data_IF_504496229359
#
_entry.id   IF_504496229359
#
_cell.length_a   1.000
_cell.length_b   1.000
_cell.length_c   1.000
_cell.angle_alpha   90.00
_cell.angle_beta   90.00
_cell.angle_gamma   90.00
#
_symmetry.space_group_name_H-M   'P 1'
#
loop_
_entity.id
_entity.type
_entity.pdbx_description
1 polymer ?
#
# COMPACT_ATOMS: atom_id res chain seq x y z
N UNK A 1 41.25 34.45 -16.76
CA UNK A 1 41.39 33.36 -15.52
C UNK A 1 40.23 32.51 -15.18
N UNK A 2 40.10 31.40 -15.60
CA UNK A 2 38.69 30.41 -15.47
C UNK A 2 37.92 30.43 -14.63
N UNK A 3 36.63 31.30 -14.49
CA UNK A 3 35.95 30.78 -13.20
C UNK A 3 35.20 29.61 -14.01
N UNK A 4 35.83 28.06 -13.85
CA UNK A 4 34.74 27.22 -13.96
C UNK A 4 33.76 27.09 -12.58
N UNK A 5 32.76 27.71 -12.52
CA UNK A 5 31.90 27.59 -11.44
C UNK A 5 31.30 26.16 -11.67
N UNK A 6 31.80 25.17 -11.31
CA UNK A 6 31.58 23.92 -10.71
C UNK A 6 29.89 23.96 -10.50
N UNK A 7 29.24 23.59 -11.83
CA UNK A 7 28.02 23.34 -12.15
C UNK A 7 27.28 22.49 -10.77
N UNK A 8 26.75 22.96 -9.94
CA UNK A 8 26.27 22.23 -8.72
C UNK A 8 25.29 21.03 -9.54
N UNK A 9 25.11 20.04 -9.49
CA UNK A 9 24.55 18.84 -10.61
C UNK A 9 22.85 18.98 -9.06
N UNK A 10 22.10 19.57 -10.35
CA UNK A 10 20.96 19.47 -9.92
C UNK A 10 20.05 18.35 -9.26
N UNK A 11 19.37 18.89 -8.04
CA UNK A 11 18.56 18.26 -7.47
C UNK A 11 18.17 16.95 -7.95
N UNK A 12 18.34 15.74 -8.50
CA UNK A 12 17.76 14.54 -9.01
C UNK A 12 16.42 14.47 -9.41
N UNK A 13 15.65 15.60 -10.65
CA UNK A 13 14.74 15.52 -10.88
C UNK A 13 14.32 15.19 -11.74
N UNK A 14 13.23 13.84 -11.56
CA UNK A 14 13.04 13.07 -12.63
C UNK A 14 11.72 14.17 -13.38
N UNK A 15 11.68 13.62 -14.94
CA UNK A 15 10.35 14.26 -15.84
C UNK A 15 9.37 12.99 -15.47
N UNK A 16 8.16 13.64 -15.12
CA UNK A 16 6.71 13.08 -15.33
C UNK A 16 6.48 11.91 -16.04
N UNK A 17 6.91 11.82 -17.09
CA UNK A 17 7.36 10.50 -18.33
C UNK A 17 8.45 9.55 -18.09
N UNK A 18 9.37 9.99 -16.74
CA UNK A 18 10.28 8.75 -16.71
C UNK A 18 9.43 7.33 -15.79
N UNK A 19 10.30 6.28 -16.52
CA UNK A 19 9.33 4.91 -16.12
C UNK A 19 10.80 4.59 -15.13
N UNK A 20 11.84 4.34 -15.46
CA UNK A 20 12.96 4.23 -15.01
C UNK A 20 13.03 4.86 -13.49
N UNK A 21 12.27 5.31 -12.59
CA UNK A 21 13.21 6.04 -11.38
C UNK A 21 13.30 4.90 -10.16
N UNK A 22 14.42 5.40 -9.23
CA UNK A 22 14.76 4.77 -8.13
C UNK A 22 13.33 4.21 -7.33
N UNK A 23 12.72 5.25 -7.13
CA UNK A 23 10.89 4.80 -6.34
C UNK A 23 10.28 3.67 -7.13
N UNK A 24 9.71 4.71 -8.49
CA UNK A 24 9.17 3.56 -9.16
C UNK A 24 10.05 1.45 -8.82
N UNK A 25 11.10 1.65 -9.33
CA UNK A 25 11.90 0.40 -8.89
C UNK A 25 11.79 -0.42 -8.21
N UNK A 26 11.49 0.53 -6.89
CA UNK A 26 11.50 -0.28 -5.53
C UNK A 26 9.81 -0.91 -5.32
N UNK A 27 8.99 0.00 -6.31
CA UNK A 27 8.05 -0.33 -6.00
C UNK A 27 7.23 -1.37 -6.93
N UNK A 28 7.99 -1.57 -8.32
CA UNK A 28 8.23 -2.89 -9.30
C UNK A 28 8.99 -4.10 -8.63
N UNK A 29 9.70 -3.93 -8.02
CA UNK A 29 10.65 -4.91 -7.12
C UNK A 29 9.51 -5.19 -5.60
N UNK A 30 9.00 -4.84 -5.17
CA UNK A 30 8.24 -4.65 -3.91
C UNK A 30 6.96 -5.39 -5.19
N UNK A 31 6.67 -5.50 -6.43
CA UNK A 31 5.32 -6.66 -6.37
C UNK A 31 5.79 -7.49 -7.45
N UNK A 32 7.04 -7.67 -7.82
CA UNK A 32 7.86 -8.94 -8.31
C UNK A 32 8.12 -10.04 -6.87
N UNK A 33 8.68 -9.22 -5.78
CA UNK A 33 8.71 -9.91 -4.69
C UNK A 33 7.72 -10.28 -3.88
N UNK A 34 6.28 -9.86 -4.33
CA UNK A 34 5.16 -10.41 -3.51
C UNK A 34 4.67 -12.00 -3.70
N UNK A 35 5.09 -12.54 -4.78
CA UNK A 35 4.57 -13.96 -4.61
C UNK A 35 5.48 -14.65 -4.19
N UNK A 36 6.50 -14.25 -3.91
CA UNK A 36 7.78 -15.37 -2.79
C UNK A 36 7.11 -15.36 -1.47
N UNK A 37 6.49 -13.46 -0.36
CA UNK A 37 6.01 -13.77 0.72
C UNK A 37 4.61 -14.59 0.29
N UNK A 38 3.91 -14.78 -0.40
CA UNK A 38 2.94 -15.46 -0.61
C UNK A 38 2.71 -17.36 -0.83
N UNK A 39 4.16 -17.48 -1.89
CA UNK A 39 4.28 -18.61 -1.44
C UNK A 39 5.35 -19.21 -0.01
N UNK A 40 6.20 -18.26 0.46
CA UNK A 40 6.71 -18.58 1.95
C UNK A 40 5.56 -18.91 3.15
N UNK A 41 4.50 -18.06 2.92
CA UNK A 41 2.86 -18.27 3.54
C UNK A 41 2.76 -19.56 3.68
N UNK A 42 2.56 -20.24 2.43
CA UNK A 42 2.12 -21.04 1.97
C UNK A 42 2.89 -22.52 1.98
N UNK A 43 4.41 -22.44 2.19
CA UNK A 43 4.92 -23.16 2.10
C UNK A 43 5.39 -23.58 3.85
N UNK A 44 4.96 -22.64 4.84
CA UNK A 44 5.25 -22.29 6.20
C UNK A 44 4.27 -23.59 6.92
N UNK A 45 4.99 -24.62 7.59
CA UNK A 45 3.79 -25.59 8.05
C UNK A 45 3.12 -24.72 9.28
N UNK A 46 3.83 -23.71 9.95
CA UNK A 46 3.39 -23.10 11.30
C UNK A 46 3.25 -21.41 10.95
N UNK A 47 3.19 -20.96 9.40
CA UNK A 47 2.84 -19.61 8.82
C UNK A 47 4.14 -18.64 10.16
N UNK A 48 4.85 -19.03 10.83
CA UNK A 48 5.86 -18.48 11.89
C UNK A 48 7.51 -18.22 11.64
N UNK A 49 8.25 -17.98 10.71
CA UNK A 49 9.49 -18.62 10.57
C UNK A 49 10.20 -16.66 10.58
N UNK A 50 11.30 -16.75 10.65
CA UNK A 50 12.27 -15.87 11.04
C UNK A 50 12.32 -14.89 9.17
N UNK A 51 12.66 -16.27 8.45
CA UNK A 51 12.88 -15.39 6.54
C UNK A 51 11.64 -14.77 6.60
N UNK A 52 10.40 -15.44 6.81
CA UNK A 52 9.20 -14.88 6.26
C UNK A 52 8.80 -13.86 6.84
N UNK A 53 9.08 -13.41 8.42
CA UNK A 53 9.17 -12.29 8.79
C UNK A 53 9.83 -11.46 7.96
N UNK A 54 11.17 -11.78 7.54
CA UNK A 54 12.50 -10.47 6.91
C UNK A 54 11.53 -10.19 5.63
N UNK A 55 11.42 -11.28 5.08
CA UNK A 55 10.73 -10.68 3.60
C UNK A 55 9.28 -9.95 3.41
N UNK A 56 8.62 -10.10 4.75
CA UNK A 56 7.08 -9.52 5.01
C UNK A 56 7.67 -8.41 5.24
N UNK A 57 8.38 -7.86 6.41
CA UNK A 57 8.35 -6.89 6.61
C UNK A 57 9.46 -5.83 5.65
N UNK A 58 10.40 -6.20 4.78
CA UNK A 58 11.49 -5.55 4.14
C UNK A 58 10.21 -4.88 2.60
N UNK A 59 9.00 -6.05 2.30
CA UNK A 59 8.09 -5.57 1.18
C UNK A 59 7.07 -4.63 2.18
N UNK A 60 6.35 -4.48 3.59
CA UNK A 60 5.88 -3.82 4.25
C UNK A 60 6.58 -2.46 4.26
N UNK A 61 7.69 -2.42 4.24
CA UNK A 61 8.24 -0.74 4.92
C UNK A 61 8.87 -0.41 3.11
N UNK A 62 8.90 -1.31 2.42
CA UNK A 62 9.26 -0.53 0.99
C UNK A 62 8.72 0.68 0.14
N UNK A 63 7.06 0.24 0.86
CA UNK A 63 6.50 1.66 0.55
C UNK A 63 6.84 2.89 0.83
N UNK A 64 7.44 2.88 2.10
CA UNK A 64 7.92 4.50 2.68
C UNK A 64 9.24 4.94 2.04
N UNK A 65 9.67 3.56 1.55
CA UNK A 65 11.22 4.32 1.34
C UNK A 65 10.93 4.79 -0.12
N UNK A 66 10.27 4.03 -1.55
CA UNK A 66 9.43 4.94 -2.80
C UNK A 66 8.69 6.21 -2.62
N UNK A 67 7.96 6.17 -1.73
CA UNK A 67 7.53 7.37 -1.15
C UNK A 67 8.44 8.39 -0.98
N UNK A 68 9.28 7.98 -0.03
CA UNK A 68 10.68 9.18 0.46
C UNK A 68 11.13 9.65 -0.47
N UNK A 69 11.82 8.73 -1.53
CA UNK A 69 12.37 8.68 -2.76
C UNK A 69 11.74 9.73 -4.21
N UNK A 70 10.42 9.34 -4.04
CA UNK A 70 9.12 10.25 -4.44
C UNK A 70 9.19 11.62 -4.62
N UNK A 71 9.27 11.96 -3.05
CA UNK A 71 9.43 13.34 -2.31
C UNK A 71 10.44 14.37 -2.94
N UNK A 72 11.93 13.18 -2.51
CA UNK A 72 13.14 13.92 -3.41
C UNK A 72 13.20 14.17 -4.58
N UNK A 73 12.80 13.44 -5.11
CA UNK A 73 13.07 12.99 -6.74
C UNK A 73 12.29 13.61 -7.68
N UNK A 74 11.01 14.24 -7.27
CA UNK A 74 9.52 14.24 -8.11
C UNK A 74 8.70 13.32 -8.50
N UNK A 75 7.53 13.41 -8.44
CA UNK A 75 6.46 12.33 -9.30
C UNK A 75 6.62 11.96 -10.95
N UNK A 76 6.39 10.73 -10.32
CA UNK A 76 6.41 10.26 -11.73
C UNK A 76 4.69 9.93 -12.01
N UNK A 77 3.84 9.39 -13.56
CA UNK A 77 3.22 9.18 -14.50
C UNK A 77 3.06 7.51 -13.89
N UNK A 78 4.40 7.12 -13.98
CA UNK A 78 4.44 5.38 -13.93
C UNK A 78 3.98 5.06 -11.97
N UNK A 79 5.09 5.87 -11.46
CA UNK A 79 4.73 5.38 -10.13
C UNK A 79 3.06 6.13 -9.39
N UNK A 80 2.41 6.73 -9.66
CA UNK A 80 1.37 7.46 -9.32
C UNK A 80 0.33 6.68 -9.70
N UNK A 81 0.46 5.36 -10.59
CA UNK A 81 -0.19 4.06 -11.30
C UNK A 81 0.18 2.48 -10.60
N UNK A 82 1.77 2.46 -9.96
CA UNK A 82 2.56 1.47 -9.16
C UNK A 82 2.44 1.31 -7.76
N UNK A 83 2.17 2.81 -7.60
CA UNK A 83 2.23 2.54 -5.77
C UNK A 83 0.97 1.85 -5.34
N UNK A 84 -0.11 2.51 -5.80
CA UNK A 84 -1.75 2.07 -5.33
C UNK A 84 -2.00 0.25 -5.67
N UNK A 85 -1.19 0.20 -6.73
CA UNK A 85 -1.06 -1.37 -7.35
C UNK A 85 -0.21 -1.99 -6.66
N UNK A 86 0.91 -1.35 -6.45
CA UNK A 86 1.49 -2.65 -5.24
C UNK A 86 0.95 -2.71 -3.48
N UNK A 87 0.42 -1.87 -3.60
CA UNK A 87 -0.68 -1.54 -2.03
C UNK A 87 -1.08 -2.97 -2.51
N UNK A 88 -2.51 -3.00 -3.11
CA UNK A 88 -3.32 -3.82 -2.89
C UNK A 88 -2.66 -5.28 -3.26
N UNK A 89 -1.76 -5.61 -4.40
CA UNK A 89 -1.14 -6.39 -4.75
C UNK A 89 -0.93 -6.87 -2.87
N UNK A 90 0.06 -6.46 -2.03
CA UNK A 90 1.01 -7.24 -0.98
C UNK A 90 -0.57 -7.16 -0.13
N UNK A 91 -1.22 -6.11 0.44
CA UNK A 91 -2.66 -6.24 1.24
C UNK A 91 -3.96 -7.69 0.56
N UNK A 92 -3.81 -7.59 -0.24
CA UNK A 92 -5.05 -8.42 -0.92
C UNK A 92 -4.15 -9.72 -0.86
N UNK A 93 -3.08 -9.86 -1.58
CA UNK A 93 -2.33 -11.10 -1.85
C UNK A 93 -2.20 -12.01 0.12
N UNK A 94 -1.40 -11.07 1.13
CA UNK A 94 -1.30 -11.63 2.22
C UNK A 94 -2.41 -11.76 2.72
N UNK A 95 -3.69 -10.73 3.14
CA UNK A 95 -4.86 -11.57 3.73
C UNK A 95 -5.07 -12.40 3.12
N UNK A 96 -5.17 -12.48 1.78
CA UNK A 96 -5.83 -14.14 0.88
C UNK A 96 -5.17 -15.41 1.48
N UNK A 97 -3.54 -15.03 1.65
CA UNK A 97 -3.02 -16.30 1.57
C UNK A 97 -3.07 -16.87 3.64
N UNK A 98 -3.48 -16.26 3.99
CA UNK A 98 -3.75 -16.26 5.41
C UNK A 98 -5.73 -16.81 5.41
N UNK A 99 -6.02 -16.34 4.36
CA UNK A 99 -7.74 -17.23 4.63
C UNK A 99 -7.07 -18.59 3.99
N UNK A 100 -6.85 -18.74 3.24
CA UNK A 100 -6.05 -20.37 2.11
C UNK A 100 -5.43 -20.74 3.54
N UNK A 101 -4.65 -20.61 4.58
CA UNK A 101 -4.08 -21.18 5.37
C UNK A 101 -4.84 -20.81 6.91
N UNK A 102 -6.70 -21.09 6.53
CA UNK A 102 -7.17 -20.74 7.54
C UNK A 102 -7.39 -19.62 8.49
N UNK A 103 -6.23 -19.31 8.55
CA UNK A 103 -6.23 -18.25 9.83
C UNK A 103 -6.83 -16.83 9.59
N UNK A 104 -7.07 -16.42 8.29
CA UNK A 104 -8.35 -15.14 8.55
C UNK A 104 -9.60 -15.36 8.04
N UNK A 105 -10.81 -15.16 8.04
CA UNK A 105 -12.15 -15.52 7.49
C UNK A 105 -11.72 -14.99 5.99
N UNK A 106 -12.54 -15.42 5.27
CA UNK A 106 -13.02 -14.91 4.03
C UNK A 106 -13.60 -14.18 3.84
N UNK A 107 -14.55 -13.61 4.87
CA UNK A 107 -15.59 -11.93 5.02
C UNK A 107 -14.53 -11.20 5.28
N UNK A 108 -13.69 -11.38 5.84
CA UNK A 108 -12.43 -9.86 6.38
C UNK A 108 -11.98 -9.51 4.88
N UNK A 109 -11.63 -10.93 3.89
CA UNK A 109 -11.05 -10.64 2.58
C UNK A 109 -11.80 -9.75 1.45
N UNK A 110 -12.75 -10.28 1.59
CA UNK A 110 -13.99 -9.47 0.72
C UNK A 110 -13.98 -8.03 1.12
N UNK A 111 -14.57 -8.01 2.96
CA UNK A 111 -14.88 -6.46 2.67
C UNK A 111 -13.33 -6.12 2.54
N UNK A 112 -12.40 -6.09 2.76
CA UNK A 112 -11.51 -5.10 1.88
C UNK A 112 -10.95 -4.90 0.39
N UNK A 113 -11.38 -5.87 -0.53
CA UNK A 113 -11.39 -5.73 -1.32
C UNK A 113 -12.32 -5.03 -2.51
N UNK A 114 -13.90 -5.87 -1.85
CA UNK A 114 -15.01 -4.99 -1.85
C UNK A 114 -14.91 -3.10 -1.87
N UNK A 115 -14.37 -2.91 -0.57
CA UNK A 115 -14.31 -1.35 -0.13
C UNK A 115 -13.12 -0.80 -0.90
N UNK A 116 -12.26 -1.26 -1.31
CA UNK A 116 -10.99 -0.56 -1.53
C UNK A 116 -11.42 -0.43 -3.37
N UNK A 117 -11.65 -1.61 -3.82
CA UNK A 117 -12.62 -1.58 -5.09
C UNK A 117 -13.59 -0.35 -5.13
N UNK A 118 -14.54 -0.26 -4.67
CA UNK A 118 -15.42 0.89 -4.46
C UNK A 118 -15.01 2.49 -4.06
N UNK A 119 -13.72 2.32 -2.76
CA UNK A 119 -13.48 3.68 -3.20
C UNK A 119 -12.73 4.10 -4.28
N UNK A 120 -11.44 2.98 -4.99
CA UNK A 120 -11.23 3.39 -6.18
C UNK A 120 -11.99 3.77 -7.75
N UNK A 121 -12.98 3.51 -7.32
CA UNK A 121 -14.22 3.44 -9.04
C UNK A 121 -14.61 4.84 -8.38
N UNK A 122 -14.93 5.28 -7.13
CA UNK A 122 -15.35 6.56 -6.82
C UNK A 122 -14.63 7.71 -7.25
N UNK A 123 -12.80 7.24 -6.50
CA UNK A 123 -12.42 8.29 -7.02
C UNK A 123 -11.65 8.56 -8.62
N UNK A 124 -11.76 7.92 -9.38
CA UNK A 124 -12.04 7.77 -10.77
C UNK A 124 -13.22 8.48 -11.51
N UNK A 125 -14.22 8.06 -11.00
CA UNK A 125 -15.42 8.37 -11.65
C UNK A 125 -15.37 10.36 -11.30
N UNK A 126 -15.38 10.62 -9.97
CA UNK A 126 -15.14 12.30 -9.68
C UNK A 126 -13.74 12.64 -10.33
N UNK A 127 -12.55 12.16 -10.78
CA UNK A 127 -11.57 12.13 -11.83
C UNK A 127 -11.45 12.76 -13.03
N UNK A 128 -12.53 11.80 -13.58
CA UNK A 128 -13.20 12.35 -15.03
C UNK A 128 -13.95 13.61 -15.21
N UNK A 129 -14.23 13.79 -14.26
CA UNK A 129 -15.03 15.06 -13.94
C UNK A 129 -14.36 16.75 -13.57
N UNK A 130 -13.17 16.08 -13.51
CA UNK A 130 -12.24 17.56 -13.31
C UNK A 130 -11.92 17.93 -11.84
N UNK A 131 -12.48 16.79 -10.71
CA UNK A 131 -12.50 17.13 -9.27
C UNK A 131 -11.74 15.73 -8.79
N UNK A 132 -11.08 16.38 -7.46
CA UNK A 132 -10.15 16.09 -6.85
C UNK A 132 -10.79 15.04 -5.44
N UNK A 133 -10.52 14.19 -5.39
CA UNK A 133 -11.13 13.57 -4.07
C UNK A 133 -9.79 13.79 -3.35
N UNK A 134 -9.99 14.22 -1.84
CA UNK A 134 -8.53 14.16 -1.18
C UNK A 134 -9.07 12.98 -0.38
N UNK A 135 -7.30 12.19 0.31
CA UNK A 135 -7.33 11.27 1.00
C UNK A 135 -7.53 11.69 2.18
N UNK A 136 -8.75 10.72 2.81
CA UNK A 136 -8.81 10.71 4.42
C UNK A 136 -8.12 10.58 5.43
N UNK A 137 -7.63 10.97 7.01
CA UNK A 137 -6.50 10.29 7.21
C UNK A 137 -6.59 8.94 7.76
N UNK A 138 -7.89 8.45 7.87
CA UNK A 138 -8.29 7.02 8.47
C UNK A 138 -8.16 6.45 7.45
N UNK A 139 -7.79 6.46 6.09
CA UNK A 139 -7.44 6.01 5.27
C UNK A 139 -6.13 5.48 5.06
N UNK A 140 -5.07 6.26 5.81
CA UNK A 140 -3.93 6.22 5.64
C UNK A 140 -3.61 4.41 6.60
N UNK A 141 -4.12 4.75 7.43
CA UNK A 141 -3.76 3.80 8.83
C UNK A 141 -4.53 2.12 8.00
N UNK A 142 -5.44 2.56 7.56
CA UNK A 142 -5.94 0.58 7.26
C UNK A 142 -5.58 -0.37 6.70
N UNK A 143 -4.23 0.42 5.92
CA UNK A 143 -2.59 -0.31 4.59
C UNK A 143 -1.81 -0.77 6.27
N UNK A 144 -1.51 0.22 7.37
CA UNK A 144 -0.82 -0.26 8.09
C UNK A 144 -1.14 -1.25 9.32
N UNK A 145 -2.27 -1.14 9.33
CA UNK A 145 -3.22 -2.06 10.14
C UNK A 145 -3.20 -3.93 9.97
N UNK A 146 -3.64 -3.58 8.27
CA UNK A 146 -3.56 -4.56 7.26
C UNK A 146 -2.57 -5.40 7.06
N UNK A 147 -1.33 -4.60 6.93
CA UNK A 147 -0.37 -5.75 6.20
C UNK A 147 0.51 -5.64 7.85
N UNK A 148 0.00 -5.28 9.40
CA UNK A 148 0.69 -5.31 11.04
C UNK A 148 -0.10 -6.55 11.08
N UNK A 149 -1.41 -6.84 10.46
CA UNK A 149 -2.16 -8.23 11.34
C UNK A 149 -1.44 -9.46 10.33
N UNK A 150 -0.98 -9.34 9.32
CA UNK A 150 -0.20 -10.52 8.36
C UNK A 150 1.09 -10.22 9.21
N UNK A 151 1.45 -9.38 9.53
CA UNK A 151 2.66 -9.42 10.56
C UNK A 151 2.90 -9.80 11.59
N UNK A 152 2.27 -9.63 12.41
CA UNK A 152 1.24 -10.19 13.59
C UNK A 152 1.81 -11.55 13.96
N UNK A 153 0.72 -12.60 12.59
CA UNK A 153 0.83 -14.10 12.48
C UNK A 153 2.29 -14.28 12.23
N UNK A 154 2.68 -14.18 11.00
CA UNK A 154 4.12 -14.02 10.98
C UNK A 154 5.45 -14.59 11.88
N UNK A 155 5.14 -13.30 13.15
CA UNK A 155 6.16 -13.11 14.09
C UNK A 155 6.08 -14.10 14.94
N UNK A 156 7.42 -14.96 15.13
CA UNK A 156 6.92 -15.72 16.01
C UNK A 156 6.67 -15.45 17.79
N UNK A 157 7.38 -14.84 18.21
CA UNK A 157 6.54 -14.15 19.55
C UNK A 157 5.47 -13.74 19.60
N UNK A 158 4.88 -13.56 18.45
CA UNK A 158 3.14 -13.26 18.38
C UNK A 158 2.07 -14.05 17.68
N UNK A 159 2.64 -15.00 17.28
CA UNK A 159 2.11 -16.07 16.36
C UNK A 159 0.79 -16.40 16.73
N UNK A 160 1.22 -17.00 18.41
CA UNK A 160 -0.16 -17.79 19.25
C UNK A 160 -1.47 -16.48 19.51
N UNK A 161 -0.67 -15.29 19.34
CA UNK A 161 -2.01 -13.82 19.96
C UNK A 161 -2.83 -13.94 18.79
N UNK A 162 -4.00 -14.78 18.77
CA UNK A 162 -4.75 -14.64 17.80
C UNK A 162 -5.68 -13.31 17.83
N UNK A 163 -6.16 -12.94 18.65
CA UNK A 163 -6.76 -11.63 19.31
C UNK A 163 -6.11 -10.23 18.55
N UNK A 164 -5.01 -10.48 18.84
CA UNK A 164 -3.65 -9.14 17.82
C UNK A 164 -3.90 -9.42 17.01
N UNK A 165 -3.62 -10.07 16.46
CA UNK A 165 -3.74 -10.56 14.55
C UNK A 165 -5.03 -9.99 14.21
N UNK A 166 -5.82 -10.68 14.69
CA UNK A 166 -7.51 -10.48 14.13
C UNK A 166 -8.04 -9.21 14.43
N UNK A 167 -7.42 -8.76 15.90
CA UNK A 167 -7.92 -6.98 16.00
C UNK A 167 -7.24 -6.33 15.19
N UNK A 168 -6.33 -6.29 15.12
CA UNK A 168 -5.70 -5.41 14.15
C UNK A 168 -6.04 -5.53 12.79
N UNK A 169 -6.27 -6.59 11.76
CA UNK A 169 -7.59 -7.13 10.77
C UNK A 169 -8.57 -6.31 10.53
N UNK A 170 -9.78 -6.45 11.97
CA UNK A 170 -10.96 -5.95 12.16
C UNK A 170 -10.73 -4.41 12.34
N UNK A 171 -9.68 -4.16 12.95
CA UNK A 171 -9.03 -2.10 13.24
C UNK A 171 -9.38 -2.05 11.84
N UNK A 172 -8.78 -2.52 11.22
CA UNK A 172 -8.17 -1.94 9.34
C UNK A 172 -9.18 -2.34 8.85
N UNK A 173 -10.09 -2.84 8.76
CA UNK A 173 -11.27 -2.96 8.14
C UNK A 173 -12.47 -1.85 8.42
N UNK A 174 -12.83 -1.91 9.97
CA UNK A 174 -13.38 -0.89 10.41
C UNK A 174 -12.88 0.68 10.17
N UNK A 175 -11.26 0.92 9.96
CA UNK A 175 -11.08 2.36 9.73
C UNK A 175 -11.21 2.41 7.66
N UNK A 176 -10.86 1.33 6.77
CA UNK A 176 -11.31 1.30 5.90
C UNK A 176 -12.85 1.55 5.09
N UNK A 177 -14.03 0.71 6.08
CA UNK A 177 -15.21 1.11 5.69
C UNK A 177 -15.36 2.33 6.40
N UNK A 178 -14.91 2.68 7.55
CA UNK A 178 -15.66 4.46 8.29
C UNK A 178 -15.05 5.33 7.01
N UNK A 179 -13.81 5.01 6.75
CA UNK A 179 -13.00 6.20 5.28
C UNK A 179 -13.68 6.14 4.07
N UNK A 180 -14.78 4.43 3.56
CA UNK A 180 -15.23 4.63 2.55
C UNK A 180 -16.62 5.53 2.65
N UNK A 181 -17.08 5.08 3.53
CA UNK A 181 -18.51 5.77 4.21
C UNK A 181 -18.27 7.57 3.97
N UNK A 182 -17.12 7.98 4.68
CA UNK A 182 -17.19 9.12 4.38
C UNK A 182 -16.98 9.75 3.27
N UNK A 183 -16.27 9.25 2.36
CA UNK A 183 -16.71 9.28 0.74
C UNK A 183 -17.71 9.71 0.25
N UNK A 184 -18.61 8.56 0.36
CA UNK A 184 -19.64 8.49 -0.09
C UNK A 184 -20.77 9.42 0.43
N UNK A 185 -20.36 9.78 1.95
CA UNK A 185 -21.60 10.71 2.72
C UNK A 185 -21.42 11.87 1.93
N UNK A 186 -19.99 12.40 2.03
CA UNK A 186 -19.49 13.83 1.67
C UNK A 186 -19.73 13.86 0.28
N UNK A 187 -19.91 12.89 -0.94
CA UNK A 187 -20.36 13.30 -2.23
C UNK A 187 -19.16 14.14 -2.86
N UNK A 188 -19.98 15.43 -3.84
CA UNK A 188 -19.39 16.88 -3.94
C UNK A 188 -18.56 17.35 -3.08
N UNK A 189 -19.20 17.41 -1.99
CA UNK A 189 -18.67 18.86 -1.03
C UNK A 189 -17.19 18.63 -0.27
N UNK A 190 -16.49 17.71 -0.58
CA UNK A 190 -15.64 16.52 -0.45
C UNK A 190 -14.08 17.00 -1.96
N UNK A 191 -14.78 17.61 -3.17
CA UNK A 191 -14.39 17.44 -3.92
C UNK A 191 -13.51 19.16 -4.44
N UNK A 192 -12.23 19.30 -4.31
CA UNK A 192 -11.56 20.70 -5.17
C UNK A 192 -11.44 20.51 -6.11
N UNK A 193 -11.91 21.78 -7.01
CA UNK A 193 -11.59 22.30 -8.68
C UNK A 193 -10.21 21.66 -8.83
N UNK A 194 -10.03 20.72 -9.50
CA UNK A 194 -8.30 20.55 -9.84
C UNK A 194 -7.88 21.82 -10.89
N UNK A 195 -7.19 22.63 -10.77
CA UNK A 195 -6.01 24.13 -10.80
C UNK A 195 -5.23 23.42 -11.84
N UNK A 196 -5.70 23.69 -13.12
CA UNK A 196 -5.54 23.22 -14.48
C UNK A 196 -3.91 23.62 -14.68
#
# INVERSE_FOLDING_TARGET
>A
MNDTVTEAKSPLRYEPSDLLTPANLVTMLRIAAAPLAFWMIHDSEELNSWPLVAVWFVLSISDLIDGRLARRQGPTRAGAFLDPLADKVLVWGGVAMMCIEGRFVWLAWVLIVARDLAVSAFRSYYAKRGLAVPASKLAKWKAFLQLGAVGWVTLPPTHDLDWLADGTLWAGIAAGLISGAQYFLAGSRSTTTMVR
#
